data_IF_520585835894
#
_entry.id   IF_520585835894
#
_cell.length_a   1.000
_cell.length_b   1.000
_cell.length_c   1.000
_cell.angle_alpha   90.00
_cell.angle_beta   90.00
_cell.angle_gamma   90.00
#
_symmetry.space_group_name_H-M   'P 1'
#
loop_
_entity.id
_entity.type
_entity.pdbx_description
1 polymer ?
#
# COMPACT_ATOMS: atom_id res chain seq x y z
N UNK A 1 -28.34 -4.67 33.30
CA UNK A 1 -29.01 -3.50 32.33
C UNK A 1 -27.56 -2.58 32.71
N UNK A 2 -27.06 -1.55 32.27
CA UNK A 2 -27.12 -1.38 30.90
C UNK A 2 -25.45 -1.07 29.77
N UNK A 3 -25.26 -1.70 29.02
CA UNK A 3 -25.33 -1.54 27.68
C UNK A 3 -24.40 -0.35 27.15
N UNK A 4 -23.05 -0.11 26.44
CA UNK A 4 -22.25 0.13 25.49
C UNK A 4 -21.87 1.28 25.43
N UNK A 5 -20.72 1.85 25.15
CA UNK A 5 -20.58 2.81 24.17
C UNK A 5 -18.56 2.87 24.08
N UNK A 6 -18.00 2.37 23.74
CA UNK A 6 -17.49 2.75 22.15
C UNK A 6 -16.74 3.52 21.81
N UNK A 7 -15.50 4.05 22.22
CA UNK A 7 -14.46 4.39 21.16
C UNK A 7 -13.34 4.53 22.02
N UNK A 8 -12.65 3.84 21.30
CA UNK A 8 -11.06 3.64 21.54
C UNK A 8 -10.62 4.91 20.33
N UNK A 9 -9.59 5.43 21.00
CA UNK A 9 -9.12 6.50 19.28
C UNK A 9 -7.60 5.30 19.51
N UNK A 10 -7.92 4.69 18.15
CA UNK A 10 -6.64 2.97 17.65
C UNK A 10 -6.17 4.39 16.90
N UNK A 11 -4.63 5.16 17.46
CA UNK A 11 -3.36 4.52 17.17
C UNK A 11 -3.01 6.07 15.51
N UNK A 12 -2.96 7.21 16.18
CA UNK A 12 -1.30 6.80 15.84
C UNK A 12 -0.81 6.47 14.76
N UNK A 13 -0.61 7.12 13.09
CA UNK A 13 0.13 6.48 12.34
C UNK A 13 0.95 7.61 12.08
N UNK A 14 1.96 7.94 12.90
CA UNK A 14 3.21 8.44 12.96
C UNK A 14 4.46 7.89 12.72
N UNK A 15 4.75 6.54 11.81
CA UNK A 15 5.75 6.12 11.45
C UNK A 15 5.73 5.85 10.45
N UNK A 16 7.12 6.52 9.77
CA UNK A 16 7.89 6.01 8.39
C UNK A 16 6.97 5.95 6.84
N UNK A 17 6.56 7.14 6.34
CA UNK A 17 5.84 7.49 5.36
C UNK A 17 6.52 6.66 4.08
N UNK A 18 7.86 5.96 4.15
CA UNK A 18 7.76 5.49 3.32
C UNK A 18 7.76 3.71 3.39
N UNK A 19 8.03 3.25 4.72
CA UNK A 19 8.26 1.67 5.50
C UNK A 19 6.64 0.73 5.47
N UNK A 20 6.18 2.04 5.81
CA UNK A 20 4.71 1.56 5.83
C UNK A 20 3.58 1.13 4.31
N UNK A 21 4.05 1.82 3.95
CA UNK A 21 3.73 1.50 1.95
C UNK A 21 4.37 0.64 1.64
N UNK A 22 5.94 0.09 1.59
CA UNK A 22 6.15 -1.01 1.21
C UNK A 22 5.67 -2.07 1.67
N UNK A 23 5.29 -2.59 3.21
CA UNK A 23 4.82 -3.41 3.85
C UNK A 23 3.19 -3.75 3.28
N UNK A 24 2.57 -2.59 3.01
CA UNK A 24 1.17 -2.87 2.28
C UNK A 24 1.15 -2.90 1.08
N UNK A 25 2.18 -2.84 0.00
CA UNK A 25 2.66 -3.32 -1.11
C UNK A 25 3.05 -4.94 -1.03
N UNK A 26 3.81 -5.42 -0.55
CA UNK A 26 4.05 -6.44 0.01
C UNK A 26 3.22 -7.40 0.78
N UNK A 27 2.19 -6.73 1.32
CA UNK A 27 0.57 -8.27 1.56
C UNK A 27 -0.28 -8.08 0.26
N UNK A 28 -0.37 -6.58 0.02
CA UNK A 28 -1.29 -6.65 -1.87
C UNK A 28 -0.86 -8.07 -2.38
N UNK A 29 0.87 -7.86 -2.88
CA UNK A 29 1.26 -9.04 -3.84
C UNK A 29 0.98 -10.54 -2.85
N UNK A 30 1.08 -10.99 -2.15
CA UNK A 30 0.58 -11.92 -1.47
C UNK A 30 -0.88 -12.48 -1.44
N UNK A 31 -1.53 -11.37 -1.52
CA UNK A 31 -2.97 -11.66 -2.11
C UNK A 31 -2.85 -12.33 -2.90
N UNK A 32 -2.27 -11.59 -4.06
CA UNK A 32 -2.69 -11.93 -5.36
C UNK A 32 -2.09 -13.13 -5.78
N UNK A 33 -1.04 -13.43 -5.27
CA UNK A 33 -0.31 -14.76 -4.96
C UNK A 33 -1.34 -15.93 -4.78
N UNK A 34 -2.23 -16.12 -3.89
CA UNK A 34 -3.16 -16.94 -3.77
C UNK A 34 -3.99 -17.02 -4.78
N UNK A 35 -4.34 -15.84 -5.71
CA UNK A 35 -5.15 -16.24 -6.91
C UNK A 35 -4.59 -17.07 -7.88
N UNK A 36 -5.88 -17.83 -8.73
CA UNK A 36 -5.24 -18.81 -9.68
C UNK A 36 -4.54 -18.13 -10.65
N UNK A 37 -3.26 -18.71 -11.46
CA UNK A 37 -2.29 -18.16 -12.22
C UNK A 37 -3.01 -18.07 -13.82
N UNK A 38 -4.11 -18.36 -14.08
CA UNK A 38 -5.01 -17.81 -14.92
C UNK A 38 -6.22 -16.89 -14.93
N UNK A 39 -6.11 -15.70 -13.75
CA UNK A 39 -6.29 -14.98 -13.57
C UNK A 39 -5.45 -13.61 -13.97
N UNK A 40 -6.25 -12.96 -15.31
CA UNK A 40 -5.85 -12.14 -15.90
C UNK A 40 -5.79 -10.92 -14.67
N UNK A 41 -6.40 -10.41 -14.42
CA UNK A 41 -6.83 -9.66 -13.05
C UNK A 41 -5.54 -9.44 -12.20
N UNK A 42 -5.30 -10.66 -11.70
CA UNK A 42 -3.95 -11.03 -10.63
C UNK A 42 -2.72 -11.02 -11.35
N UNK A 43 -2.70 -11.15 -12.91
CA UNK A 43 -1.51 -11.03 -13.21
C UNK A 43 -1.04 -9.57 -13.88
N UNK A 44 -2.17 -8.70 -13.91
CA UNK A 44 -1.96 -7.29 -14.44
C UNK A 44 -1.83 -6.30 -12.64
N UNK A 45 -2.00 -6.79 -11.88
CA UNK A 45 -2.37 -6.17 -10.79
C UNK A 45 -0.73 -6.38 -9.85
N UNK A 46 -0.27 -7.65 -10.14
CA UNK A 46 1.00 -7.93 -10.02
C UNK A 46 2.15 -6.97 -10.58
N UNK A 47 1.67 -6.99 -12.05
CA UNK A 47 2.93 -6.14 -12.27
C UNK A 47 2.81 -4.55 -12.26
N UNK A 48 1.33 -4.45 -11.84
CA UNK A 48 0.97 -2.99 -11.09
C UNK A 48 2.15 -2.64 -9.96
N UNK A 49 2.20 -3.45 -9.19
CA UNK A 49 2.66 -3.79 -7.88
C UNK A 49 4.08 -3.88 -7.83
N UNK A 50 4.80 -4.56 -8.79
CA UNK A 50 5.95 -4.51 -8.80
C UNK A 50 6.62 -3.24 -9.24
N UNK A 51 6.13 -2.67 -10.48
CA UNK A 51 6.68 -1.18 -10.82
C UNK A 51 6.28 -0.36 -9.71
N UNK A 52 5.22 -0.29 -8.88
CA UNK A 52 5.01 0.29 -7.67
C UNK A 52 6.70 0.15 -6.60
N UNK A 53 6.70 -0.65 -6.35
CA UNK A 53 8.25 -1.67 -5.69
C UNK A 53 9.39 -1.01 -5.91
N UNK A 54 9.53 -1.04 -7.81
CA UNK A 54 10.95 -0.50 -8.44
C UNK A 54 10.65 1.01 -8.17
N UNK A 55 9.57 1.38 -8.68
CA UNK A 55 9.30 3.12 -7.91
C UNK A 55 10.03 3.54 -6.94
N UNK A 56 9.51 3.19 -5.74
CA UNK A 56 9.59 3.27 -4.26
C UNK A 56 11.45 3.18 -3.89
N UNK A 57 12.02 2.00 -4.70
CA UNK A 57 13.39 1.70 -4.58
C UNK A 57 14.55 2.36 -5.37
N UNK A 58 13.40 3.29 -5.81
CA UNK A 58 14.57 4.42 -7.10
C UNK A 58 15.22 5.58 -5.99
N UNK A 59 16.44 5.98 -6.07
CA UNK A 59 16.86 7.06 -5.15
C UNK A 59 16.09 8.41 -6.03
N UNK A 60 15.27 8.89 -5.10
CA UNK A 60 14.61 10.39 -5.75
C UNK A 60 14.96 11.86 -5.05
N UNK A 61 14.74 12.27 -5.61
CA UNK A 61 14.69 14.13 -5.24
C UNK A 61 13.59 14.68 -4.11
N UNK A 62 13.78 15.74 -3.56
CA UNK A 62 12.43 15.41 -2.43
C UNK A 62 10.99 15.93 -3.28
N UNK A 63 11.23 16.32 -4.37
CA UNK A 63 10.41 17.11 -5.36
C UNK A 63 9.46 15.73 -5.81
N UNK A 64 10.46 14.62 -5.95
CA UNK A 64 9.79 13.34 -7.17
C UNK A 64 9.43 12.18 -6.04
N UNK A 65 9.73 12.72 -4.53
CA UNK A 65 8.87 12.03 -3.37
C UNK A 65 7.80 12.78 -3.15
N UNK A 66 7.43 14.16 -2.99
CA UNK A 66 6.51 14.87 -2.91
C UNK A 66 5.56 14.08 -3.94
N UNK A 67 5.67 14.52 -5.55
CA UNK A 67 4.88 13.88 -6.37
C UNK A 67 4.80 12.39 -6.24
N UNK A 68 5.14 11.35 -5.62
CA UNK A 68 5.43 9.88 -5.92
C UNK A 68 4.24 9.72 -4.62
N UNK A 69 4.40 10.71 -3.57
CA UNK A 69 3.10 10.54 -2.63
C UNK A 69 1.74 10.99 -2.68
N UNK A 70 1.50 11.52 -3.34
CA UNK A 70 0.35 12.32 -4.61
C UNK A 70 -0.59 11.12 -5.15
N UNK A 71 0.96 10.75 -6.02
CA UNK A 71 0.17 9.52 -6.67
C UNK A 71 -0.05 7.99 -6.25
N UNK A 72 0.38 8.08 -4.81
CA UNK A 72 -0.18 7.02 -3.98
C UNK A 72 -1.19 6.84 -3.12
N UNK A 73 -1.22 8.42 -3.08
CA UNK A 73 -2.89 8.93 -2.46
C UNK A 73 -3.84 8.83 -3.37
N UNK A 74 -4.30 8.25 -4.77
CA UNK A 74 -4.85 8.11 -5.29
C UNK A 74 -4.75 6.91 -5.72
N UNK A 75 -4.50 6.07 -5.32
CA UNK A 75 -4.23 4.58 -5.33
C UNK A 75 -4.28 3.95 -4.12
N UNK A 76 -6.48 3.61 -4.02
CA UNK A 76 -6.77 2.62 -3.37
C UNK A 76 -6.45 1.50 -2.82
N UNK A 77 -4.84 1.52 -2.45
CA UNK A 77 -4.32 0.03 -2.01
C UNK A 77 -4.65 -0.62 -0.57
#
# INVERSE_FOLDING_TARGET
>A
MESIVSSLPKTQQKETCCGGKETEVHEEIKRMNQLPANSTYATHRLRVLNKILKLMSTQRTAAQDEELELLFAGLSL
#
